data_IF_924369122275
#
_entry.id   IF_924369122275
#
_cell.length_a   1.000
_cell.length_b   1.000
_cell.length_c   1.000
_cell.angle_alpha   90.00
_cell.angle_beta   90.00
_cell.angle_gamma   90.00
#
_symmetry.space_group_name_H-M   'P 1'
#
loop_
_entity.id
_entity.type
_entity.pdbx_description
1 polymer ?
#
# COMPACT_ATOMS: atom_id res chain seq x y z
N UNK A 1 -12.56 17.49 55.85
CA UNK A 1 -12.71 18.11 55.10
C UNK A 1 -11.55 18.53 53.76
N UNK A 2 -10.46 18.54 54.68
CA UNK A 2 -9.72 18.50 53.48
C UNK A 2 -8.60 17.11 52.99
N UNK A 3 -8.78 16.50 53.25
CA UNK A 3 -8.50 15.24 53.20
C UNK A 3 -8.89 14.37 51.34
N UNK A 4 -10.43 15.21 51.81
CA UNK A 4 -10.96 14.57 50.24
C UNK A 4 -10.65 15.76 49.40
N UNK A 5 -10.67 16.97 49.90
CA UNK A 5 -10.03 17.72 48.89
C UNK A 5 -8.95 18.03 48.37
N UNK A 6 -7.76 17.14 48.87
CA UNK A 6 -6.17 16.25 48.01
C UNK A 6 -6.65 15.35 47.12
N UNK A 7 -7.34 14.62 47.91
CA UNK A 7 -7.99 13.54 47.12
C UNK A 7 -8.67 14.06 45.46
N UNK A 8 -8.78 14.92 45.92
CA UNK A 8 -9.98 15.78 44.56
C UNK A 8 -8.58 16.66 43.27
N UNK A 9 -7.95 17.06 44.40
CA UNK A 9 -6.80 17.55 43.22
C UNK A 9 -5.82 16.78 42.45
N UNK A 10 -5.74 15.61 43.43
CA UNK A 10 -4.68 14.34 42.88
C UNK A 10 -5.56 13.74 41.33
N UNK A 11 -6.77 13.48 41.91
CA UNK A 11 -7.76 13.13 40.52
C UNK A 11 -7.36 14.34 39.27
N UNK A 12 -7.91 15.48 39.60
CA UNK A 12 -7.99 16.37 38.72
C UNK A 12 -6.26 15.95 37.87
N UNK A 13 -5.17 16.13 38.30
CA UNK A 13 -4.27 16.31 38.27
C UNK A 13 -4.00 14.92 37.42
N UNK A 14 -4.43 13.73 37.78
CA UNK A 14 -4.49 12.40 36.77
C UNK A 14 -5.11 12.19 35.37
N UNK A 15 -6.09 12.87 36.26
CA UNK A 15 -6.94 13.47 34.17
C UNK A 15 -6.88 14.14 33.50
N UNK A 16 -6.11 15.15 34.04
CA UNK A 16 -5.22 16.33 33.25
C UNK A 16 -3.89 15.45 32.43
N UNK A 17 -3.02 14.65 33.19
CA UNK A 17 -2.00 13.61 32.25
C UNK A 17 -2.26 12.75 31.64
N UNK A 18 -3.51 12.26 31.72
CA UNK A 18 -3.93 11.34 30.90
C UNK A 18 -4.64 12.07 29.60
N UNK A 19 -5.33 13.15 30.08
CA UNK A 19 -5.68 14.09 28.91
C UNK A 19 -4.56 14.07 27.72
N UNK A 20 -3.97 14.91 28.19
CA UNK A 20 -2.33 15.02 27.62
C UNK A 20 -1.15 13.97 26.60
N UNK A 21 -1.59 12.56 27.40
CA UNK A 21 -1.30 11.51 26.63
C UNK A 21 -1.90 11.14 25.63
N UNK A 22 -3.61 10.86 25.83
CA UNK A 22 -4.42 10.93 25.15
C UNK A 22 -3.84 11.90 23.42
N UNK A 23 -4.05 13.04 23.96
CA UNK A 23 -4.05 13.89 22.60
C UNK A 23 -2.62 13.47 22.06
N UNK A 24 -1.61 13.36 22.62
CA UNK A 24 0.11 13.02 22.13
C UNK A 24 -0.14 11.71 21.11
N UNK A 25 -0.80 10.91 21.81
CA UNK A 25 -0.76 9.57 21.01
C UNK A 25 -2.11 9.49 19.91
N UNK A 26 -3.06 10.46 20.17
CA UNK A 26 -3.81 10.75 19.19
C UNK A 26 -3.29 11.36 17.19
N UNK A 27 -2.44 11.99 17.78
CA UNK A 27 -1.53 12.82 16.72
C UNK A 27 -0.66 11.79 16.31
N UNK A 28 -0.13 11.23 16.77
CA UNK A 28 1.18 9.95 16.68
C UNK A 28 0.17 8.55 15.31
N UNK A 29 -1.00 8.78 15.77
CA UNK A 29 -1.50 7.79 14.66
C UNK A 29 -2.23 8.15 13.86
N UNK A 30 -2.12 9.27 13.37
CA UNK A 30 -2.35 9.94 12.60
C UNK A 30 -1.26 10.20 11.44
N UNK A 31 -0.62 9.50 11.25
CA UNK A 31 0.99 9.74 10.19
C UNK A 31 0.30 8.24 9.04
N UNK A 32 -0.55 8.66 8.49
CA UNK A 32 -1.58 7.70 7.98
C UNK A 32 -1.22 7.78 6.30
N UNK A 33 0.05 7.98 6.20
CA UNK A 33 0.66 7.78 4.59
C UNK A 33 1.11 7.05 4.23
N UNK A 34 1.49 5.75 5.03
CA UNK A 34 2.36 4.61 4.64
C UNK A 34 1.13 3.50 4.26
N UNK A 35 0.05 3.94 4.77
CA UNK A 35 -1.39 2.74 4.45
C UNK A 35 -2.05 2.72 3.04
N UNK A 36 -1.86 3.85 2.64
CA UNK A 36 -2.94 4.13 0.98
C UNK A 36 -1.50 3.30 -0.03
N UNK A 37 -0.20 3.86 0.13
CA UNK A 37 0.86 2.79 -0.73
C UNK A 37 0.83 1.68 -0.82
N UNK A 38 0.92 1.18 0.54
CA UNK A 38 0.97 -0.30 0.84
C UNK A 38 0.00 -0.83 0.49
N UNK A 39 -1.44 -0.46 0.94
CA UNK A 39 -2.85 -0.98 -0.04
C UNK A 39 -2.27 -1.05 -1.28
N UNK A 40 -2.12 -0.12 -2.17
CA UNK A 40 -1.79 0.12 -3.59
C UNK A 40 -0.98 -0.88 -4.09
N UNK A 41 0.43 -1.49 -3.34
CA UNK A 41 1.16 -1.71 -3.63
C UNK A 41 0.69 -3.60 -3.42
N UNK A 42 0.44 -3.71 -2.59
CA UNK A 42 -0.25 -5.18 -1.97
C UNK A 42 -1.39 -5.44 -3.18
N UNK A 43 -2.78 -4.67 -3.21
CA UNK A 43 -3.36 -4.74 -4.39
C UNK A 43 -3.03 -4.92 -5.65
N UNK A 44 -1.99 -4.35 -6.14
CA UNK A 44 -1.47 -4.59 -7.67
C UNK A 44 -0.82 -6.30 -7.23
N UNK A 45 0.20 -6.05 -6.49
CA UNK A 45 0.54 -7.79 -5.93
C UNK A 45 -0.17 -8.80 -6.31
N UNK A 46 -1.28 -8.74 -5.85
CA UNK A 46 -2.68 -9.77 -5.67
C UNK A 46 -3.40 -9.62 -6.67
N UNK A 47 -3.41 -8.43 -7.63
CA UNK A 47 -4.07 -8.74 -8.81
C UNK A 47 -3.06 -9.32 -10.05
N UNK A 48 -1.96 -9.10 -9.92
CA UNK A 48 -0.78 -10.08 -10.51
C UNK A 48 -0.52 -11.47 -10.32
N UNK A 49 -0.78 -12.23 -8.91
CA UNK A 49 -0.88 -13.04 -8.28
C UNK A 49 -1.77 -14.07 -8.66
N UNK A 50 -3.03 -13.26 -8.26
CA UNK A 50 -4.30 -14.08 -9.14
C UNK A 50 -4.85 -14.34 -10.50
N UNK A 51 -4.04 -13.44 -11.43
CA UNK A 51 -4.06 -13.05 -12.54
C UNK A 51 -5.62 -12.11 -12.82
N UNK A 52 -6.17 -11.42 -11.60
CA UNK A 52 -7.37 -11.35 -11.47
C UNK A 52 -6.90 -9.43 -11.88
N UNK A 53 -7.34 -9.03 -13.07
CA UNK A 53 -7.11 -7.83 -13.10
C UNK A 53 -8.15 -6.96 -13.53
N UNK A 54 -9.01 -5.75 -12.57
CA UNK A 54 -9.75 -4.95 -12.70
C UNK A 54 -9.71 -4.21 -14.15
N UNK A 55 -10.60 -3.29 -13.94
CA UNK A 55 -10.70 -2.61 -15.28
C UNK A 55 -9.38 -1.45 -15.70
N UNK A 56 -8.53 -0.84 -14.25
CA UNK A 56 -8.00 0.04 -14.87
C UNK A 56 -6.31 -0.64 -15.13
N UNK A 57 -6.44 -2.13 -15.49
CA UNK A 57 -5.46 -2.83 -15.84
C UNK A 57 -5.63 -2.81 -17.66
N UNK A 58 -4.71 -2.71 -18.54
CA UNK A 58 -4.44 -2.44 -19.95
C UNK A 58 -3.85 -3.74 -20.41
N UNK A 59 -4.63 -4.60 -21.04
CA UNK A 59 -4.02 -6.18 -22.21
C UNK A 59 -4.03 -5.59 -23.42
N UNK A 60 -2.93 -6.40 -24.03
CA UNK A 60 -2.51 -5.89 -25.30
C UNK A 60 -1.95 -6.91 -25.87
N UNK A 61 -2.00 -7.50 -26.67
CA UNK A 61 -1.30 -8.75 -27.36
C UNK A 61 -0.43 -8.61 -28.35
N UNK A 62 0.89 -8.42 -28.31
CA UNK A 62 2.41 -8.20 -28.52
C UNK A 62 3.40 -9.48 -29.47
N UNK A 63 3.94 -8.93 -30.03
CA UNK A 63 4.72 -9.93 -30.35
C UNK A 63 6.16 -9.57 -30.09
N UNK A 64 7.16 -10.19 -28.74
CA UNK A 64 8.62 -9.89 -28.66
C UNK A 64 9.37 -10.81 -29.29
N UNK A 65 10.63 -10.81 -29.33
CA UNK A 65 11.61 -11.26 -29.60
C UNK A 65 12.70 -11.85 -28.47
N UNK A 66 12.67 -12.79 -28.43
CA UNK A 66 13.39 -13.37 -27.46
C UNK A 66 14.87 -13.78 -28.23
N UNK A 67 15.99 -13.50 -27.28
CA UNK A 67 17.12 -13.93 -28.01
C UNK A 67 17.76 -15.03 -26.81
N UNK A 68 17.99 -16.18 -27.34
CA UNK A 68 18.56 -17.40 -26.59
C UNK A 68 19.68 -17.72 -26.79
N UNK A 69 20.40 -17.76 -25.77
CA UNK A 69 21.47 -18.04 -26.02
C UNK A 69 23.01 -16.78 -26.89
N UNK A 70 22.45 -15.80 -27.18
CA UNK A 70 23.07 -14.49 -27.54
C UNK A 70 23.03 -14.74 -29.68
N UNK A 71 22.43 -15.84 -29.57
CA UNK A 71 22.52 -16.01 -31.12
C UNK A 71 20.94 -16.49 -31.90
N UNK A 72 19.63 -17.12 -31.11
CA UNK A 72 18.95 -17.54 -31.84
C UNK A 72 17.56 -16.42 -30.91
N UNK A 73 17.44 -16.39 -32.55
CA UNK A 73 15.69 -14.59 -31.72
C UNK A 73 14.49 -15.83 -32.28
N UNK A 74 13.88 -16.28 -31.40
CA UNK A 74 12.63 -16.20 -31.29
C UNK A 74 11.63 -15.50 -31.94
N UNK A 75 10.89 -15.12 -32.17
CA UNK A 75 9.58 -14.42 -32.17
C UNK A 75 8.30 -14.98 -31.19
N UNK A 76 7.77 -14.59 -30.14
CA UNK A 76 6.90 -15.11 -29.14
C UNK A 76 5.75 -13.88 -29.52
N UNK A 77 4.45 -14.37 -29.50
CA UNK A 77 3.12 -14.19 -29.25
C UNK A 77 3.09 -13.84 -27.40
N UNK A 78 2.81 -13.11 -27.21
CA UNK A 78 2.20 -12.95 -25.46
C UNK A 78 1.40 -11.89 -25.28
N UNK A 79 0.78 -11.68 -24.30
CA UNK A 79 0.30 -10.82 -23.99
C UNK A 79 0.79 -10.06 -23.08
N UNK A 80 0.74 -8.65 -23.10
CA UNK A 80 0.74 -7.49 -22.04
C UNK A 80 0.28 -7.27 -20.91
N UNK A 81 0.35 -7.40 -20.06
CA UNK A 81 -0.99 -6.77 -18.69
C UNK A 81 -0.28 -5.44 -18.44
N UNK A 82 -0.35 -4.58 -18.27
CA UNK A 82 -0.14 -2.98 -17.37
C UNK A 82 -0.84 -2.49 -16.94
N UNK A 83 -0.22 -1.43 -16.12
CA UNK A 83 -0.97 -0.72 -14.70
C UNK A 83 -0.50 0.26 -14.72
N UNK A 84 -0.33 1.86 -14.65
CA UNK A 84 0.22 2.98 -14.43
C UNK A 84 -0.91 3.61 -14.19
N UNK A 85 0.07 4.54 -12.96
CA UNK A 85 -0.80 6.19 -12.40
C UNK A 85 0.25 6.96 -12.18
N UNK A 86 0.00 7.84 -11.07
CA UNK A 86 1.00 9.08 -11.42
C UNK A 86 2.29 8.73 -10.49
N UNK A 87 1.95 8.04 -9.87
CA UNK A 87 3.37 7.05 -8.55
C UNK A 87 3.65 5.59 -9.20
N UNK A 88 3.58 5.09 -9.84
CA UNK A 88 3.51 3.47 -9.91
C UNK A 88 3.36 3.10 -11.58
N UNK A 89 4.27 2.52 -12.00
CA UNK A 89 4.01 1.91 -13.82
C UNK A 89 4.39 0.26 -13.16
N UNK A 90 3.48 -0.85 -13.61
CA UNK A 90 4.33 -1.67 -13.54
C UNK A 90 3.52 -2.95 -15.56
N UNK A 91 4.06 -3.59 -16.06
CA UNK A 91 4.10 -4.35 -16.40
C UNK A 91 4.16 -5.65 -16.36
N UNK A 92 3.69 -6.85 -16.88
CA UNK A 92 4.07 -8.59 -16.63
C UNK A 92 3.74 -8.99 -18.81
N UNK A 93 4.46 -9.66 -19.16
CA UNK A 93 4.51 -10.70 -20.40
C UNK A 93 3.95 -11.66 -19.70
N UNK A 94 2.57 -12.62 -20.17
CA UNK A 94 2.30 -13.91 -20.66
C UNK A 94 2.17 -14.10 -21.72
N UNK A 95 2.89 -15.55 -21.94
CA UNK A 95 2.50 -16.87 -22.59
C UNK A 95 1.02 -17.46 -22.64
N UNK A 96 0.26 -17.09 -23.51
CA UNK A 96 -0.71 -17.63 -24.06
C UNK A 96 -0.58 -18.99 -24.24
#
# INVERSE_FOLDING_TARGET
MEKNSFTLLETLISLLLLSVIVVGFSKYSYYENFDEHFMLLNNLENSFTTNSYSSSFIKESKKITIIINDSELKKQKVEKISYKDDKVGLFKYEIN
#
